data_IF_106693707890
#
_entry.id   IF_106693707890
#
_cell.length_a   1.000
_cell.length_b   1.000
_cell.length_c   1.000
_cell.angle_alpha   90.00
_cell.angle_beta   90.00
_cell.angle_gamma   90.00
#
_symmetry.space_group_name_H-M   'P 1'
#
loop_
_entity.id
_entity.type
_entity.pdbx_description
1 polymer ?
#
# COMPACT_ATOMS: atom_id res chain seq x y z
N UNK A 1 -1.74 6.16 13.47
CA UNK A 1 -0.65 6.56 14.12
C UNK A 1 0.77 5.89 13.28
N UNK A 2 1.70 6.19 13.76
CA UNK A 2 3.46 6.09 13.24
C UNK A 2 3.49 4.26 14.06
N UNK A 3 3.55 3.30 13.44
CA UNK A 3 3.82 1.99 13.74
C UNK A 3 5.51 1.37 13.25
N UNK A 4 5.92 0.90 14.22
CA UNK A 4 7.17 0.26 14.08
C UNK A 4 7.22 -1.07 14.60
N UNK A 5 7.34 -1.72 13.86
CA UNK A 5 7.40 -3.65 13.38
C UNK A 5 9.16 -3.73 13.88
N UNK A 6 9.47 -4.64 14.49
CA UNK A 6 10.51 -5.13 14.29
C UNK A 6 10.43 -7.05 15.10
N UNK A 7 11.48 -7.22 14.07
CA UNK A 7 11.78 -8.99 14.40
C UNK A 7 13.01 -9.29 14.65
N UNK A 8 13.50 -10.19 15.37
CA UNK A 8 14.58 -10.95 15.39
C UNK A 8 15.06 -11.90 14.55
N UNK A 9 16.56 -12.37 14.44
CA UNK A 9 17.40 -12.97 13.24
C UNK A 9 16.69 -14.77 13.92
N UNK A 10 16.23 -15.57 12.85
CA UNK A 10 15.61 -16.85 13.30
C UNK A 10 16.53 -17.69 12.06
N UNK A 11 17.56 -18.26 13.02
CA UNK A 11 18.03 -19.33 11.79
C UNK A 11 18.54 -18.67 10.21
N UNK A 12 18.26 -18.93 9.16
CA UNK A 12 18.36 -18.10 8.22
C UNK A 12 17.21 -17.12 7.95
N UNK A 13 16.49 -16.42 8.56
CA UNK A 13 15.37 -15.70 8.32
C UNK A 13 16.15 -14.48 8.90
N UNK A 14 16.47 -12.86 8.21
CA UNK A 14 17.13 -11.82 8.70
C UNK A 14 16.61 -10.88 9.38
N UNK A 15 17.07 -10.60 10.75
CA UNK A 15 16.37 -9.77 11.45
C UNK A 15 16.01 -8.81 10.37
N UNK A 16 15.10 -7.45 10.93
CA UNK A 16 14.71 -5.91 10.47
C UNK A 16 13.67 -5.57 11.34
N UNK A 17 13.13 -4.41 10.55
CA UNK A 17 12.28 -3.61 11.32
C UNK A 17 11.79 -2.48 9.84
N UNK A 18 10.77 -2.03 10.35
CA UNK A 18 9.95 -1.38 9.44
C UNK A 18 8.65 -0.56 10.05
N UNK A 19 8.79 0.58 9.29
CA UNK A 19 7.79 1.77 9.35
C UNK A 19 6.87 1.71 8.85
N UNK A 20 5.29 2.14 8.94
CA UNK A 20 3.76 2.32 8.32
C UNK A 20 3.41 3.05 9.58
N UNK A 21 2.20 3.52 8.52
CA UNK A 21 1.35 4.51 8.67
C UNK A 21 0.00 3.82 9.39
N UNK A 22 -0.46 3.55 10.57
CA UNK A 22 -2.00 3.13 10.48
C UNK A 22 -3.36 4.42 11.00
N UNK A 23 -4.63 4.10 10.64
CA UNK A 23 -5.45 4.53 10.75
C UNK A 23 -6.40 4.06 11.30
N UNK A 24 -7.16 4.39 12.43
CA UNK A 24 -8.34 3.85 13.20
C UNK A 24 -9.68 4.16 12.80
N UNK A 25 -10.41 4.27 12.05
CA UNK A 25 -11.71 5.01 11.45
C UNK A 25 -12.66 3.93 11.83
N UNK A 26 -14.08 4.30 12.61
CA UNK A 26 -15.25 3.62 12.87
C UNK A 26 -14.94 1.97 13.12
N UNK A 27 -14.08 1.76 14.38
CA UNK A 27 -13.83 0.37 14.42
C UNK A 27 -12.64 -0.40 14.10
N UNK A 28 -12.29 0.19 12.81
CA UNK A 28 -11.59 -1.01 11.84
C UNK A 28 -10.20 0.03 11.72
N UNK A 29 -9.06 -0.90 11.42
CA UNK A 29 -7.68 -0.35 11.06
C UNK A 29 -7.57 -0.60 9.59
N UNK A 30 -6.83 0.51 9.36
CA UNK A 30 -6.38 0.66 8.05
C UNK A 30 -4.65 0.78 8.28
N UNK A 31 -4.30 0.19 7.42
CA UNK A 31 -2.23 0.38 6.96
C UNK A 31 -2.66 1.61 5.59
N UNK A 32 -1.85 2.24 5.77
CA UNK A 32 -1.37 3.38 5.03
C UNK A 32 0.01 3.36 4.57
N UNK A 33 0.31 2.78 3.45
CA UNK A 33 1.49 2.81 2.40
C UNK A 33 1.66 4.31 1.00
N UNK A 34 2.75 4.92 1.33
CA UNK A 34 2.54 6.00 0.73
C UNK A 34 3.68 5.43 -0.82
N UNK A 35 4.26 4.68 -0.78
CA UNK A 35 4.40 3.42 -2.16
C UNK A 35 4.81 2.02 -1.98
N UNK A 36 3.93 1.45 -1.66
CA UNK A 36 3.97 -0.07 -1.14
C UNK A 36 4.28 -0.98 -2.81
N UNK A 37 4.56 -0.22 -3.98
CA UNK A 37 5.15 -0.74 -5.35
C UNK A 37 5.98 -1.04 -4.92
N UNK A 38 6.99 0.15 -4.35
CA UNK A 38 8.60 0.05 -4.11
C UNK A 38 8.77 -1.35 -3.08
N UNK A 39 8.09 -1.93 -2.71
CA UNK A 39 8.24 -2.77 -1.10
C UNK A 39 8.51 -4.12 -2.18
N UNK A 40 8.03 -4.10 -3.78
CA UNK A 40 7.59 -5.38 -4.65
C UNK A 40 8.87 -5.24 -5.72
N UNK A 41 9.75 -3.82 -5.82
CA UNK A 41 10.35 -4.29 -6.94
C UNK A 41 11.50 -5.09 -6.91
N UNK A 42 11.45 -6.06 -7.59
CA UNK A 42 12.97 -6.61 -8.48
C UNK A 42 13.52 -6.81 -9.85
N UNK A 43 14.70 -7.28 -9.16
CA UNK A 43 16.17 -7.28 -10.45
C UNK A 43 15.36 -7.55 -11.61
N UNK A 44 15.48 -7.42 -13.04
CA UNK A 44 15.05 -8.39 -14.10
C UNK A 44 13.90 -8.81 -13.62
N UNK A 45 12.35 -8.19 -13.80
CA UNK A 45 11.47 -8.57 -13.67
C UNK A 45 10.61 -8.85 -14.61
N UNK A 46 9.85 -10.01 -14.93
CA UNK A 46 9.29 -10.23 -16.49
C UNK A 46 8.50 -9.05 -16.42
N UNK A 47 8.17 -9.17 -18.07
CA UNK A 47 7.16 -8.49 -18.08
C UNK A 47 5.50 -8.77 -17.37
N UNK A 48 5.24 -9.43 -17.21
CA UNK A 48 4.17 -10.04 -16.68
C UNK A 48 3.95 -9.55 -15.09
N UNK A 49 5.47 -9.83 -15.03
CA UNK A 49 5.34 -9.14 -13.28
C UNK A 49 5.76 -7.46 -13.31
N UNK A 50 6.28 -7.06 -13.92
CA UNK A 50 6.22 -5.50 -14.37
C UNK A 50 4.56 -5.08 -14.41
N UNK A 51 3.84 -5.66 -15.56
CA UNK A 51 2.59 -4.95 -15.42
C UNK A 51 1.49 -5.11 -14.24
N UNK A 52 1.98 -5.72 -13.25
CA UNK A 52 1.10 -6.03 -11.63
C UNK A 52 1.79 -5.05 -11.42
N UNK A 53 2.84 -4.17 -11.33
CA UNK A 53 3.42 -3.13 -10.46
C UNK A 53 2.99 -2.04 -10.90
N UNK A 54 3.13 -2.09 -12.42
CA UNK A 54 2.27 -0.77 -12.39
C UNK A 54 0.82 -0.24 -11.96
N UNK A 55 0.10 -1.24 -11.70
CA UNK A 55 -1.91 -1.42 -11.11
C UNK A 55 -1.68 -0.76 -9.34
N UNK A 56 -0.59 -0.21 -9.14
CA UNK A 56 -0.36 -0.19 -7.59
C UNK A 56 -0.79 1.35 -7.50
N UNK A 57 -1.49 1.71 -6.23
CA UNK A 57 -1.68 2.91 -6.25
C UNK A 57 -0.77 3.42 -5.59
N UNK A 58 -0.47 5.18 -5.97
CA UNK A 58 0.18 5.73 -5.60
C UNK A 58 0.48 5.63 -4.08
N UNK A 59 -0.87 5.75 -3.37
CA UNK A 59 -1.12 5.49 -2.04
C UNK A 59 -2.10 4.47 -1.72
N UNK A 60 -1.58 3.67 -0.95
CA UNK A 60 -2.05 2.07 -0.93
C UNK A 60 -3.18 2.86 0.72
N UNK A 61 -4.37 2.32 0.46
CA UNK A 61 -4.92 2.55 1.86
C UNK A 61 -6.33 1.29 2.02
N UNK A 62 -5.89 0.36 3.10
CA UNK A 62 -6.35 -1.13 3.21
C UNK A 62 -6.38 -1.56 4.41
N UNK A 63 -7.53 -2.21 4.74
CA UNK A 63 -7.51 -3.50 5.89
C UNK A 63 -5.97 -4.06 5.95
N UNK A 64 -5.93 -4.65 7.64
CA UNK A 64 -4.56 -5.32 7.78
C UNK A 64 -5.06 -6.93 7.03
N UNK A 65 -6.16 -7.35 6.62
CA UNK A 65 -6.42 -8.82 6.16
C UNK A 65 -6.27 -7.95 4.31
N UNK A 66 -6.10 -7.26 3.50
CA UNK A 66 -6.02 -6.56 2.22
C UNK A 66 -4.68 -6.52 2.35
N UNK A 67 -3.79 -6.26 2.68
CA UNK A 67 -2.15 -6.09 2.72
C UNK A 67 -1.89 -7.17 2.95
N UNK A 68 -2.43 -8.61 3.74
CA UNK A 68 -1.97 -9.07 4.05
C UNK A 68 -2.21 -10.68 2.50
N UNK A 69 -2.91 -10.33 1.94
CA UNK A 69 -3.62 -10.55 0.38
C UNK A 69 -2.27 -10.29 -0.19
N UNK A 70 -2.43 -9.27 -0.95
CA UNK A 70 -1.28 -8.28 -1.34
C UNK A 70 -0.10 -8.91 -1.39
N UNK A 71 0.91 -9.22 -0.39
CA UNK A 71 1.53 -9.76 0.41
C UNK A 71 1.94 -10.70 -0.38
N UNK A 72 0.86 -11.81 0.05
CA UNK A 72 1.16 -13.09 0.08
C UNK A 72 0.69 -13.11 -1.91
N UNK A 73 0.28 -11.84 -2.46
CA UNK A 73 0.03 -12.68 -3.68
C UNK A 73 1.60 -12.23 -4.77
N UNK A 74 1.79 -10.59 -4.39
CA UNK A 74 3.05 -10.26 -5.00
C UNK A 74 4.26 -10.98 -4.48
N UNK A 75 4.11 -11.79 -3.42
CA UNK A 75 5.57 -12.86 -3.33
C UNK A 75 5.45 -14.18 -4.58
N UNK A 76 4.56 -14.26 -4.41
CA UNK A 76 4.30 -15.36 -5.09
C UNK A 76 4.37 -15.13 -6.94
N UNK A 77 3.96 -14.15 -6.92
CA UNK A 77 4.39 -13.32 -8.78
C UNK A 77 6.04 -13.14 -8.80
N UNK A 78 6.49 -12.42 -7.45
CA UNK A 78 7.51 -12.34 -7.63
C UNK A 78 9.09 -13.99 -7.39
N UNK A 79 7.97 -14.92 -6.80
CA UNK A 79 8.63 -16.27 -6.64
C UNK A 79 8.96 -16.97 -8.49
N UNK A 80 7.50 -16.64 -9.05
CA UNK A 80 7.73 -17.26 -10.69
C UNK A 80 8.10 -16.06 -11.86
N UNK A 81 8.21 -14.84 -11.57
CA UNK A 81 9.27 -14.07 -11.85
C UNK A 81 10.67 -14.23 -12.22
N UNK A 82 11.08 -14.61 -11.00
CA UNK A 82 12.55 -14.91 -10.58
C UNK A 82 12.90 -16.09 -11.07
N UNK A 83 11.82 -17.32 -10.74
CA UNK A 83 12.70 -18.17 -11.25
C UNK A 83 12.54 -18.58 -12.81
N UNK A 84 11.65 -17.98 -13.71
CA UNK A 84 11.54 -17.35 -14.67
C UNK A 84 12.74 -16.99 -15.23
N UNK A 85 13.58 -16.09 -14.56
CA UNK A 85 14.61 -15.58 -14.95
C UNK A 85 16.14 -15.87 -14.67
N UNK A 86 16.01 -17.09 -14.08
CA UNK A 86 17.20 -18.42 -13.57
C UNK A 86 18.02 -17.55 -12.46
N UNK A 87 16.71 -16.63 -11.04
CA UNK A 87 17.29 -15.72 -10.52
C UNK A 87 16.93 -16.47 -8.76
N UNK A 88 18.10 -16.75 -7.95
CA UNK A 88 17.74 -16.69 -6.37
C UNK A 88 16.58 -15.51 -5.90
N UNK A 89 15.95 -16.27 -4.89
CA UNK A 89 14.67 -14.76 -4.29
C UNK A 89 15.58 -14.98 -2.56
N UNK A 90 15.67 -13.20 -3.17
CA UNK A 90 16.61 -13.00 -1.81
C UNK A 90 15.72 -13.22 -0.65
N UNK A 91 16.15 -13.21 0.73
CA UNK A 91 15.62 -13.49 1.95
C UNK A 91 14.33 -12.50 2.07
N UNK A 92 14.81 -11.36 2.01
CA UNK A 92 13.24 -9.99 2.23
C UNK A 92 11.96 -10.20 1.34
N UNK A 93 12.49 -10.48 -0.05
CA UNK A 93 11.55 -10.78 -0.94
C UNK A 93 10.63 -11.57 -0.37
N UNK A 94 11.06 -12.70 0.29
CA UNK A 94 10.31 -13.85 0.57
C UNK A 94 8.84 -13.62 1.64
N UNK A 95 7.94 -13.91 1.09
CA UNK A 95 6.32 -13.95 2.18
C UNK A 95 6.96 -13.89 3.95
N UNK A 96 7.07 -14.73 3.89
CA UNK A 96 7.49 -14.52 5.54
C UNK A 96 8.71 -13.12 5.63
N UNK A 97 9.26 -13.00 5.17
CA UNK A 97 9.75 -11.31 5.70
C UNK A 97 9.28 -10.63 5.18
N UNK A 98 8.04 -10.35 3.84
CA UNK A 98 7.54 -9.42 3.72
C UNK A 98 6.39 -9.21 4.81
N UNK A 99 5.72 -10.51 5.20
CA UNK A 99 4.38 -10.37 6.41
C UNK A 99 4.95 -9.30 7.49
N UNK A 100 6.34 -10.02 8.19
CA UNK A 100 6.78 -9.36 8.75
C UNK A 100 7.16 -7.63 9.43
N UNK A 101 6.92 -7.26 7.93
CA UNK A 101 7.31 -5.69 8.12
C UNK A 101 5.69 -5.35 8.62
N UNK A 102 4.80 -5.78 8.16
CA UNK A 102 3.13 -4.89 9.06
C UNK A 102 3.02 -5.99 10.26
N UNK A 103 3.07 -7.22 9.72
CA UNK A 103 1.95 -7.93 10.89
C UNK A 103 3.11 -8.66 12.57
N UNK A 104 4.20 -8.14 12.67
CA UNK A 104 5.62 -8.40 13.42
C UNK A 104 4.95 -7.70 14.80
N UNK A 105 5.37 -8.13 15.81
CA UNK A 105 5.11 -7.67 17.37
C UNK A 105 5.85 -5.58 16.85
N UNK A 106 4.53 -4.68 17.13
CA UNK A 106 5.05 -3.33 16.72
C UNK A 106 4.06 -2.12 18.29
N UNK A 107 5.23 -1.36 18.23
CA UNK A 107 5.13 -0.01 18.61
C UNK A 107 4.39 0.67 18.04
N UNK A 108 3.05 1.55 18.44
CA UNK A 108 2.36 2.64 17.92
C UNK A 108 2.37 3.80 18.66
N UNK A 109 3.23 4.93 17.95
CA UNK A 109 3.32 5.99 18.48
C UNK A 109 2.14 6.93 17.71
N UNK A 110 0.80 6.82 18.75
CA UNK A 110 -0.20 8.01 18.81
C UNK A 110 0.01 9.32 19.19
N UNK A 111 0.41 10.36 18.30
CA UNK A 111 0.54 11.61 18.98
C UNK A 111 -1.17 11.80 19.46
N UNK A 112 -1.40 11.66 20.43
CA UNK A 112 -2.53 12.17 21.45
C UNK A 112 -2.47 13.70 20.92
N UNK A 113 -3.15 14.11 20.39
CA UNK A 113 -3.86 14.85 19.90
C UNK A 113 -4.75 14.93 20.99
N UNK A 114 -4.91 15.27 22.40
CA UNK A 114 -5.58 15.74 23.63
C UNK A 114 -6.70 16.28 22.75
N UNK A 115 -7.88 16.02 22.40
CA UNK A 115 -8.71 16.88 21.59
C UNK A 115 -9.11 18.44 22.29
N UNK A 116 -8.54 19.26 21.84
CA UNK A 116 -8.38 20.45 21.86
C UNK A 116 -9.78 20.38 21.09
N UNK A 117 -10.81 20.80 21.49
CA UNK A 117 -11.84 21.77 20.55
C UNK A 117 -11.04 23.22 19.64
N UNK A 118 -10.64 22.77 18.80
CA UNK A 118 -10.06 23.71 17.87
C UNK A 118 -11.32 23.92 17.29
N UNK A 119 -12.01 25.10 17.80
CA UNK A 119 -12.85 25.44 16.94
C UNK A 119 -12.05 26.48 15.76
N UNK A 120 -11.84 26.04 14.79
CA UNK A 120 -11.23 25.90 13.84
C UNK A 120 -12.85 26.16 12.78
N UNK A 121 -13.05 27.62 12.82
CA UNK A 121 -13.98 27.78 11.83
C UNK A 121 -13.24 28.32 10.81
N UNK A 122 -13.86 27.22 9.85
CA UNK A 122 -13.01 27.33 8.19
C UNK A 122 -14.21 28.49 7.85
N UNK A 123 -13.72 29.69 7.90
CA UNK A 123 -14.15 30.95 7.10
C UNK A 123 -13.38 30.79 5.67
N UNK A 124 -14.13 30.11 4.43
CA UNK A 124 -13.76 30.12 3.39
C UNK A 124 -13.37 31.33 2.43
N UNK A 125 -12.15 32.00 2.86
CA UNK A 125 -11.79 33.70 2.20
C UNK A 125 -12.21 33.27 0.56
N UNK A 126 -13.12 33.97 0.15
CA UNK A 126 -13.33 33.95 -1.15
C UNK A 126 -12.62 34.33 -2.11
N UNK A 127 -11.70 33.37 -2.74
CA UNK A 127 -10.60 33.82 -3.99
C UNK A 127 -11.32 34.64 -4.62
N UNK A 128 -10.66 35.93 -4.59
CA UNK A 128 -10.87 36.77 -6.07
C UNK A 128 -10.56 36.03 -7.40
N UNK A 129 -11.10 36.41 -8.23
CA UNK A 129 -11.16 36.19 -9.80
C UNK A 129 -10.54 36.91 -10.49
N UNK A 130 -9.66 35.97 -10.71
CA UNK A 130 -8.64 36.63 -11.92
C UNK A 130 -9.38 36.26 -12.70
N UNK A 131 -9.37 37.33 -13.44
CA UNK A 131 -10.05 37.95 -15.22
C UNK A 131 -9.33 37.81 -15.75
N UNK A 132 -8.95 36.79 -16.56
CA UNK A 132 -8.30 36.67 -17.86
C UNK A 132 -7.37 35.36 -18.20
N UNK A 133 -7.99 34.24 -18.34
CA UNK A 133 -7.70 33.48 -19.11
C UNK A 133 -9.13 32.70 -20.27
N UNK A 134 -8.54 32.63 -21.83
CA UNK A 134 -9.64 32.64 -22.74
C UNK A 134 -9.58 30.92 -22.57
N UNK A 135 -11.15 30.57 -22.84
CA UNK A 135 -11.75 28.92 -22.41
C UNK A 135 -10.97 28.08 -23.81
N UNK A 136 -9.94 27.63 -23.86
CA UNK A 136 -10.46 26.06 -24.86
C UNK A 136 -9.83 24.33 -24.14
N UNK A 137 -11.23 23.78 -24.07
CA UNK A 137 -11.23 22.36 -23.50
C UNK A 137 -11.13 22.26 -22.00
N UNK A 138 -13.20 21.79 -21.85
CA UNK A 138 -13.83 21.02 -21.14
C UNK A 138 -13.18 19.61 -21.14
N UNK A 139 -12.68 19.04 -19.83
CA UNK A 139 -13.43 17.88 -20.41
C UNK A 139 -13.30 17.55 -18.37
N UNK A 140 -14.59 16.96 -17.83
CA UNK A 140 -14.86 16.74 -16.70
C UNK A 140 -13.79 15.25 -16.02
N UNK A 141 -12.70 15.78 -15.31
CA UNK A 141 -11.90 14.36 -14.89
C UNK A 141 -12.73 14.03 -13.14
N UNK A 142 -13.45 13.24 -13.28
CA UNK A 142 -14.06 12.62 -12.84
C UNK A 142 -12.77 11.40 -12.19
N UNK A 143 -12.55 11.95 -10.49
CA UNK A 143 -12.30 10.53 -9.88
C UNK A 143 -12.73 9.71 -10.28
N UNK A 144 -12.49 8.60 -10.54
CA UNK A 144 -12.55 7.28 -10.90
C UNK A 144 -11.60 6.23 -9.56
N UNK A 145 -12.68 6.11 -8.89
CA UNK A 145 -12.39 4.84 -7.67
C UNK A 145 -11.71 3.64 -8.69
N UNK A 146 -10.38 3.28 -7.82
CA UNK A 146 -10.03 2.44 -8.57
C UNK A 146 -10.48 0.83 -8.64
N UNK A 147 -11.34 0.68 -9.44
CA UNK A 147 -11.68 -1.20 -9.43
C UNK A 147 -10.50 -2.11 -9.18
N UNK A 148 -10.10 -2.30 -7.73
CA UNK A 148 -8.80 -3.03 -7.44
C UNK A 148 -9.28 -4.65 -7.59
N UNK A 149 -10.62 -5.19 -7.01
CA UNK A 149 -11.29 -6.08 -6.90
C UNK A 149 -11.33 -6.65 -8.16
N UNK A 150 -11.69 -6.02 -9.54
CA UNK A 150 -11.45 -6.67 -11.04
C UNK A 150 -10.46 -7.32 -11.02
N UNK A 151 -8.82 -6.63 -10.85
CA UNK A 151 -7.87 -7.14 -11.25
C UNK A 151 -7.05 -8.91 -10.81
N UNK A 152 -8.03 -8.95 -9.61
CA UNK A 152 -7.62 -10.17 -8.78
C UNK A 152 -8.36 -11.52 -9.26
N UNK A 153 -9.86 -11.22 -9.84
CA UNK A 153 -10.61 -11.97 -10.25
C UNK A 153 -10.72 -12.42 -11.96
N UNK A 154 -9.72 -12.08 -12.65
CA UNK A 154 -9.98 -12.95 -13.61
C UNK A 154 -9.10 -14.27 -13.88
N UNK A 155 -8.83 -14.95 -12.86
CA UNK A 155 -8.04 -15.99 -12.99
C UNK A 155 -9.16 -17.15 -12.16
N UNK A 156 -9.81 -17.37 -12.37
CA UNK A 156 -11.27 -18.77 -11.87
C UNK A 156 -11.01 -19.14 -11.08
N UNK A 157 -11.26 -18.86 -10.15
CA UNK A 157 -10.89 -19.48 -8.53
C UNK A 157 -12.46 -18.73 -7.88
N UNK A 158 -13.57 -19.00 -7.89
CA UNK A 158 -14.66 -18.88 -7.78
C UNK A 158 -14.73 -18.62 -5.96
N UNK A 159 -15.22 -17.18 -5.95
CA UNK A 159 -15.70 -16.78 -4.12
C UNK A 159 -16.89 -16.93 -4.14
N UNK A 160 -17.33 -17.51 -3.17
CA UNK A 160 -18.76 -17.09 -3.16
C UNK A 160 -18.50 -16.67 -1.65
N UNK A 161 -19.31 -15.73 -1.08
CA UNK A 161 -19.33 -14.93 0.23
C UNK A 161 -20.05 -15.34 1.36
#
# INVERSE_FOLDING_TARGET
GLCKTRWERKGRFPAGDYEYIDVNYEGNRYIVETSLMTEFEIARPTNQYSSLLDVFPLVFVGKVEEIKKVVRLMCSAIKDSMKTMDMHIPPWRRNSYMQAKWFSLYKRTTNEVAARKFNIGFEARPLKPYNNCRDAFGSKVAFKVGHLTTAFNLDGIGMNL
#
